data_IF_595045672977
#
_entry.id   IF_595045672977
#
_cell.length_a   1.000
_cell.length_b   1.000
_cell.length_c   1.000
_cell.angle_alpha   90.00
_cell.angle_beta   90.00
_cell.angle_gamma   90.00
#
_symmetry.space_group_name_H-M   'P 1'
#
loop_
_entity.id
_entity.type
_entity.pdbx_description
1 polymer ?
#
# COMPACT_ATOMS: atom_id res chain seq x y z
N UNK A 1 -0.34 3.19 -21.34
CA UNK A 1 -0.98 2.16 -20.55
C UNK A 1 -0.44 1.82 -19.31
N UNK A 2 -0.52 1.92 -18.72
CA UNK A 2 -0.04 1.12 -17.01
C UNK A 2 -0.59 -0.04 -16.54
N UNK A 3 -0.37 -1.00 -16.23
CA UNK A 3 -1.13 -1.88 -15.64
C UNK A 3 -0.68 -1.60 -13.84
N UNK A 4 -1.62 -1.49 -12.89
CA UNK A 4 -1.65 -1.32 -11.82
C UNK A 4 -2.86 -2.24 -10.87
N UNK A 5 -2.19 -2.87 -9.81
CA UNK A 5 -2.57 -3.25 -8.82
C UNK A 5 -3.07 -2.75 -7.60
N UNK A 6 -4.13 -2.59 -7.21
CA UNK A 6 -4.08 -2.21 -5.99
C UNK A 6 -4.61 -3.16 -4.77
N UNK A 7 -4.15 -3.09 -3.59
CA UNK A 7 -4.37 -3.40 -2.41
C UNK A 7 -4.86 -2.68 -1.29
N UNK A 8 -5.91 -3.15 -1.46
CA UNK A 8 -7.00 -1.88 -0.51
C UNK A 8 -7.45 -2.97 1.16
N UNK A 9 -7.03 -2.37 2.02
CA UNK A 9 -7.27 -2.96 3.49
C UNK A 9 -8.77 -1.90 3.90
N UNK A 10 -9.52 -1.60 3.88
CA UNK A 10 -11.00 -1.52 4.83
C UNK A 10 -11.86 -2.23 4.66
N UNK A 11 -12.57 -2.17 6.23
CA UNK A 11 -13.66 -2.71 6.26
C UNK A 11 -15.52 -2.60 5.33
N UNK A 12 -15.39 -1.18 5.75
CA UNK A 12 -16.30 -0.35 5.33
C UNK A 12 -16.42 -0.05 4.58
N UNK A 13 -17.24 0.24 3.27
CA UNK A 13 -17.71 0.42 2.45
C UNK A 13 -18.11 1.76 2.05
N UNK A 14 -18.53 2.71 2.79
CA UNK A 14 -18.76 3.88 2.96
C UNK A 14 -17.68 4.83 3.70
N UNK A 15 -16.74 4.80 3.67
CA UNK A 15 -15.73 5.11 4.57
C UNK A 15 -14.68 5.92 3.38
N UNK A 16 -14.11 6.98 3.89
CA UNK A 16 -13.22 7.80 2.58
C UNK A 16 -12.47 7.03 2.53
N UNK A 17 -11.88 6.16 3.01
CA UNK A 17 -10.69 5.54 2.43
C UNK A 17 -11.27 4.56 1.12
N UNK A 18 -12.67 4.41 1.33
CA UNK A 18 -13.29 3.44 -0.15
C UNK A 18 -13.61 4.14 -0.82
N UNK A 19 -13.82 5.87 -0.58
CA UNK A 19 -14.13 6.91 -2.03
C UNK A 19 -12.51 7.10 -2.33
N UNK A 20 -11.68 6.76 -1.48
CA UNK A 20 -10.04 7.21 -2.11
C UNK A 20 -10.25 6.02 -3.06
N UNK A 21 -10.16 5.15 -3.15
CA UNK A 21 -10.06 3.22 -3.55
C UNK A 21 -11.43 3.98 -4.97
N UNK A 22 -12.11 3.81 -4.80
CA UNK A 22 -13.40 4.04 -6.04
C UNK A 22 -12.64 5.64 -7.06
N UNK A 23 -12.34 6.35 -6.21
CA UNK A 23 -12.10 7.74 -7.39
C UNK A 23 -10.56 7.36 -8.02
N UNK A 24 -9.81 6.65 -7.48
CA UNK A 24 -8.21 6.39 -7.93
C UNK A 24 -8.82 5.63 -9.37
N UNK A 25 -9.37 3.91 -8.73
CA UNK A 25 -9.86 3.29 -10.06
C UNK A 25 -10.45 3.50 -11.54
N UNK A 26 -11.71 5.01 -10.87
CA UNK A 26 -12.57 5.04 -12.03
C UNK A 26 -11.68 6.18 -12.60
N UNK A 27 -10.38 7.65 -12.28
CA UNK A 27 -9.82 7.90 -13.04
C UNK A 27 -8.85 7.30 -13.72
N UNK A 28 -8.16 5.80 -13.14
CA UNK A 28 -7.23 4.90 -13.68
C UNK A 28 -7.73 4.30 -14.92
N UNK A 29 -8.87 3.51 -15.05
CA UNK A 29 -9.73 3.20 -16.30
C UNK A 29 -10.33 4.33 -17.07
N UNK A 30 -10.90 5.91 -16.97
CA UNK A 30 -11.40 6.68 -17.74
C UNK A 30 -9.98 6.92 -18.57
N UNK A 31 -8.51 6.98 -18.04
CA UNK A 31 -7.27 7.82 -18.55
C UNK A 31 -6.46 6.15 -19.08
N UNK A 32 -7.32 4.87 -19.67
CA UNK A 32 -6.87 4.00 -20.28
C UNK A 32 -5.62 3.30 -20.05
N UNK A 33 -5.47 3.15 -18.17
CA UNK A 33 -4.85 2.18 -17.20
C UNK A 33 -5.60 0.62 -16.92
N UNK A 34 -5.25 -0.51 -16.68
CA UNK A 34 -5.61 -1.76 -16.76
C UNK A 34 -5.75 -1.62 -15.31
N UNK A 35 -6.64 -2.34 -14.47
CA UNK A 35 -6.50 -2.10 -12.98
C UNK A 35 -6.90 -3.22 -12.35
N UNK A 36 -6.61 -3.64 -11.44
CA UNK A 36 -6.43 -4.79 -10.97
C UNK A 36 -6.29 -4.44 -9.54
N UNK A 37 -7.76 -5.18 -8.77
CA UNK A 37 -8.26 -4.59 -7.47
C UNK A 37 -8.08 -6.31 -6.46
N UNK A 38 -6.93 -5.93 -5.24
CA UNK A 38 -6.91 -6.90 -4.12
C UNK A 38 -7.89 -6.20 -3.03
N UNK A 39 -8.96 -6.47 -2.71
CA UNK A 39 -10.13 -5.75 -1.55
C UNK A 39 -10.06 -6.68 -0.65
N UNK A 40 -9.20 -6.63 0.21
CA UNK A 40 -8.77 -7.85 1.71
C UNK A 40 -9.62 -8.62 2.32
N UNK A 41 -10.86 -7.46 2.42
CA UNK A 41 -12.02 -7.45 3.67
C UNK A 41 -12.84 -8.42 2.75
N UNK A 42 -13.27 -8.04 1.49
CA UNK A 42 -14.36 -8.60 0.11
C UNK A 42 -13.61 -10.10 0.12
N UNK A 43 -12.47 -10.37 -0.39
CA UNK A 43 -11.86 -11.46 -0.87
C UNK A 43 -11.44 -12.39 0.64
N UNK A 44 -11.97 -12.11 1.87
CA UNK A 44 -11.26 -12.39 2.93
C UNK A 44 -10.44 -13.27 3.05
N UNK A 45 -9.28 -12.62 2.75
CA UNK A 45 -8.15 -12.85 2.87
C UNK A 45 -7.41 -12.97 4.53
N UNK A 46 -7.15 -14.01 4.48
CA UNK A 46 -6.73 -13.99 6.26
C UNK A 46 -5.11 -13.81 5.81
N UNK A 47 -5.29 -12.65 6.97
CA UNK A 47 -4.07 -11.83 7.63
C UNK A 47 -3.36 -13.42 8.32
N UNK A 48 -2.97 -14.26 8.93
CA UNK A 48 -2.55 -15.12 9.98
C UNK A 48 -1.24 -15.81 9.21
N UNK A 49 -0.13 -15.26 9.23
CA UNK A 49 0.88 -16.26 8.79
C UNK A 49 1.51 -17.15 10.21
N UNK A 50 1.22 -18.41 9.62
CA UNK A 50 1.73 -19.38 10.30
C UNK A 50 2.85 -20.67 10.15
N UNK A 51 3.77 -19.44 9.40
CA UNK A 51 4.60 -20.49 9.02
C UNK A 51 4.59 -21.54 8.00
N UNK A 52 3.32 -21.03 7.00
CA UNK A 52 3.11 -22.06 6.22
C UNK A 52 3.50 -21.82 4.71
N UNK A 53 4.27 -22.82 3.82
CA UNK A 53 4.67 -22.55 2.56
C UNK A 53 3.60 -21.87 1.42
N UNK A 54 4.25 -20.90 0.79
CA UNK A 54 3.42 -20.88 -0.26
C UNK A 54 2.68 -21.20 -1.06
N UNK A 55 1.44 -20.78 -0.67
CA UNK A 55 0.17 -21.95 -1.10
C UNK A 55 -0.82 -21.30 -2.60
N UNK A 56 -0.88 -21.81 -2.89
CA UNK A 56 -1.79 -20.90 -4.52
C UNK A 56 -2.52 -19.63 -4.40
N UNK A 57 -2.67 -19.26 -3.57
CA UNK A 57 -3.48 -18.54 -2.97
C UNK A 57 -2.14 -17.16 -2.89
N UNK A 58 -1.46 -17.22 -2.05
CA UNK A 58 -0.15 -16.91 -2.17
C UNK A 58 0.33 -16.43 -3.51
N UNK A 59 0.50 -17.34 -4.42
CA UNK A 59 1.14 -17.43 -5.20
C UNK A 59 0.41 -16.46 -6.64
N UNK A 60 -0.93 -16.61 -6.13
CA UNK A 60 -1.72 -15.88 -7.32
C UNK A 60 -1.48 -13.98 -6.81
N UNK A 61 -1.15 -13.68 -6.01
CA UNK A 61 -1.05 -12.23 -5.76
C UNK A 61 0.26 -12.17 -5.88
N UNK A 62 0.75 -12.66 -5.96
CA UNK A 62 2.59 -12.52 -6.15
C UNK A 62 2.38 -12.42 -7.67
N UNK A 63 1.92 -13.46 -8.81
CA UNK A 63 1.61 -13.50 -10.08
C UNK A 63 1.50 -11.98 -10.29
N UNK A 64 0.28 -11.04 -9.74
CA UNK A 64 -0.85 -10.12 -9.82
C UNK A 64 0.02 -9.35 -9.95
N UNK A 65 1.19 -8.95 -8.73
CA UNK A 65 1.92 -8.20 -8.50
C UNK A 65 3.12 -8.22 -9.79
N UNK A 66 4.07 -8.96 -10.24
CA UNK A 66 4.73 -9.22 -11.17
C UNK A 66 4.29 -8.63 -12.26
N UNK A 67 2.79 -8.69 -12.56
CA UNK A 67 2.38 -8.21 -14.06
C UNK A 67 2.12 -6.64 -13.92
N UNK A 68 1.93 -5.99 -12.60
CA UNK A 68 2.00 -4.90 -12.31
C UNK A 68 2.78 -3.69 -12.93
N UNK A 69 3.46 -2.88 -13.26
CA UNK A 69 3.73 -1.71 -13.53
C UNK A 69 3.41 -1.03 -11.90
N UNK A 70 2.62 -1.09 -11.66
CA UNK A 70 2.18 0.15 -10.48
C UNK A 70 1.76 -0.44 -9.32
N UNK A 71 2.14 -0.89 -8.07
CA UNK A 71 1.00 -1.18 -6.90
C UNK A 71 1.02 0.05 -5.96
N UNK A 72 -0.56 0.13 -5.82
CA UNK A 72 -0.79 1.05 -5.35
C UNK A 72 -1.45 0.32 -3.58
N UNK A 73 -1.11 0.57 -2.63
CA UNK A 73 -1.69 0.58 -1.18
C UNK A 73 -2.88 1.47 -0.74
N UNK A 74 -4.12 1.11 -0.47
CA UNK A 74 -5.00 2.38 0.16
C UNK A 74 -5.68 1.49 0.88
N UNK A 75 -5.41 2.44 2.44
CA UNK A 75 -5.75 2.15 3.88
C UNK A 75 -5.55 3.18 5.10
N UNK A 76 -6.50 3.12 5.75
CA UNK A 76 -6.36 4.00 6.97
C UNK A 76 -5.01 3.51 7.42
N UNK A 77 -4.94 4.60 8.64
CA UNK A 77 -3.84 4.53 9.47
C UNK A 77 -4.42 4.63 11.05
N UNK A 78 -4.21 2.71 11.69
CA UNK A 78 -4.34 2.66 12.80
C UNK A 78 -3.26 1.95 13.79
N UNK A 79 -3.19 3.34 14.63
CA UNK A 79 -2.10 2.39 15.52
C UNK A 79 -0.85 3.07 15.20
N UNK A 80 -0.68 4.11 13.94
CA UNK A 80 0.41 4.55 13.86
C UNK A 80 0.58 2.77 12.74
N UNK A 81 0.29 2.43 12.06
CA UNK A 81 0.17 1.79 11.15
C UNK A 81 -0.97 1.05 10.04
N UNK A 82 -0.91 0.15 9.16
CA UNK A 82 -1.70 -0.64 8.65
C UNK A 82 -2.70 -1.22 9.23
N UNK A 83 -3.57 -1.59 8.72
CA UNK A 83 -4.81 -2.21 9.42
C UNK A 83 -4.19 -3.79 9.23
N UNK A 84 -4.40 -4.83 10.72
CA UNK A 84 -4.03 -6.06 10.77
C UNK A 84 -3.91 -6.83 9.36
N UNK A 85 -5.47 -6.88 8.70
CA UNK A 85 -5.25 -7.37 7.11
C UNK A 85 -4.53 -7.08 6.39
N UNK A 86 -3.91 -5.84 6.15
CA UNK A 86 -2.84 -5.37 5.17
C UNK A 86 -1.37 -5.51 5.80
N UNK A 87 -1.07 -5.60 7.14
CA UNK A 87 0.16 -6.11 7.51
C UNK A 87 0.27 -7.76 7.32
N UNK A 88 -0.90 -8.55 7.58
CA UNK A 88 -0.47 -9.47 7.51
C UNK A 88 -0.71 -10.48 5.63
N UNK A 89 -0.91 -9.51 5.21
CA UNK A 89 -1.00 -9.29 3.58
C UNK A 89 0.64 -9.38 3.50
N UNK A 90 1.16 -8.37 4.37
CA UNK A 90 2.42 -8.35 4.04
C UNK A 90 3.42 -9.02 4.21
N UNK A 91 3.08 -9.61 5.26
CA UNK A 91 3.83 -10.45 6.06
C UNK A 91 3.85 -12.13 4.90
N UNK A 92 2.62 -12.63 4.64
CA UNK A 92 2.31 -13.63 3.68
C UNK A 92 2.91 -13.70 2.24
N UNK A 93 2.95 -12.34 1.82
CA UNK A 93 2.47 -12.16 0.32
C UNK A 93 4.22 -11.72 -0.12
N UNK A 94 4.91 -10.67 0.87
CA UNK A 94 6.30 -10.37 0.35
C UNK A 94 6.95 -10.71 0.98
N UNK A 95 7.42 -11.75 0.72
CA UNK A 95 8.34 -13.34 1.79
C UNK A 95 9.55 -13.28 0.76
N UNK A 96 10.80 -13.54 1.47
CA UNK A 96 12.09 -14.24 0.62
C UNK A 96 11.94 -15.68 -0.01
N UNK A 97 12.29 -15.75 -1.22
CA UNK A 97 13.03 -15.39 -1.63
C UNK A 97 12.17 -14.84 -2.76
N UNK A 98 11.08 -14.41 -2.99
CA UNK A 98 10.01 -14.16 -3.55
C UNK A 98 10.27 -12.31 -3.95
N UNK A 99 9.86 -11.32 -2.70
CA UNK A 99 10.21 -10.16 -2.72
C UNK A 99 11.30 -9.42 -2.44
N UNK A 100 12.53 -10.38 -1.51
CA UNK A 100 14.24 -9.87 -1.43
C UNK A 100 14.36 -11.12 -1.01
N UNK A 101 15.98 -10.90 -1.05
CA UNK A 101 16.41 -12.42 -0.40
C UNK A 101 17.60 -11.51 0.43
N UNK A 102 18.43 -12.53 1.42
CA UNK A 102 19.44 -12.05 1.98
C UNK A 102 20.53 -12.29 1.31
N UNK A 103 21.49 -11.28 1.27
CA UNK A 103 23.26 -11.84 0.88
C UNK A 103 23.83 -11.14 2.09
N UNK A 104 24.37 -12.55 2.02
CA UNK A 104 25.83 -12.21 3.44
C UNK A 104 26.61 -11.18 2.98
N UNK A 105 27.25 -10.14 4.08
CA UNK A 105 27.77 -9.26 4.03
C UNK A 105 28.97 -8.82 4.51
N UNK A 106 28.97 -9.41 5.39
CA UNK A 106 30.27 -9.79 6.67
C UNK A 106 29.85 -10.91 7.85
N UNK A 107 30.92 -11.61 7.70
CA UNK A 107 30.45 -12.83 8.69
C UNK A 107 29.09 -13.37 8.59
N UNK A 108 28.08 -13.29 9.72
CA UNK A 108 27.15 -13.97 9.66
C UNK A 108 26.15 -12.97 9.55
N UNK A 109 26.11 -11.60 9.04
CA UNK A 109 25.26 -10.96 8.94
C UNK A 109 25.01 -10.61 7.53
N UNK A 110 23.66 -10.69 7.35
CA UNK A 110 22.35 -10.48 5.65
C UNK A 110 22.20 -9.16 5.60
N UNK A 111 22.29 -9.13 4.57
CA UNK A 111 21.29 -7.13 4.27
C UNK A 111 20.47 -7.89 2.94
N UNK A 112 19.34 -7.45 2.74
CA UNK A 112 18.48 -8.09 2.22
C UNK A 112 18.25 -7.21 1.04
N UNK A 113 17.99 -8.05 -0.32
CA UNK A 113 18.43 -7.25 -1.01
C UNK A 113 16.78 -7.71 -1.98
N UNK A 114 15.96 -6.50 -2.47
CA UNK A 114 15.32 -6.40 -3.01
C UNK A 114 14.58 -6.67 -4.67
N UNK A 115 14.27 -7.21 -4.87
CA UNK A 115 13.63 -7.76 -5.77
C UNK A 115 13.06 -7.06 -6.97
N UNK A 116 11.86 -5.64 -6.30
CA UNK A 116 10.19 -5.52 -6.99
C UNK A 116 11.08 -4.04 -7.59
N UNK A 117 12.58 -3.63 -7.99
CA UNK A 117 13.16 -2.73 -8.38
C UNK A 117 12.64 -1.94 -9.52
N UNK A 118 11.82 -3.01 -10.46
CA UNK A 118 11.32 -2.15 -11.55
C UNK A 118 9.76 -1.61 -11.19
N UNK A 119 9.21 -1.39 -10.04
CA UNK A 119 7.89 -1.11 -9.70
C UNK A 119 7.80 0.01 -8.81
N UNK A 120 6.67 0.90 -9.54
CA UNK A 120 6.35 2.06 -9.03
C UNK A 120 5.29 1.88 -7.49
N UNK A 121 5.37 2.54 -6.38
CA UNK A 121 4.36 2.06 -5.56
C UNK A 121 4.05 3.57 -5.29
N UNK A 122 2.83 3.57 -4.84
CA UNK A 122 1.59 4.53 -4.54
C UNK A 122 1.07 4.42 -2.82
N UNK A 123 1.09 5.39 -2.18
CA UNK A 123 0.55 5.03 -1.01
C UNK A 123 -0.65 6.16 -0.97
N UNK A 124 -2.19 5.49 -1.03
CA UNK A 124 -3.04 6.82 -0.41
C UNK A 124 -3.18 6.02 1.21
N UNK A 125 -3.10 7.15 2.24
CA UNK A 125 -3.41 6.90 3.53
C UNK A 125 -4.04 8.15 4.18
N UNK A 126 -5.70 7.46 4.79
CA UNK A 126 -6.63 7.95 5.45
C UNK A 126 -5.86 8.53 6.83
N UNK A 127 -5.67 9.53 8.03
CA UNK A 127 -5.77 9.52 9.41
C UNK A 127 -7.01 10.40 9.64
N UNK A 128 -6.94 9.59 11.03
CA UNK A 128 -7.82 10.48 12.18
C UNK A 128 -7.24 11.56 12.80
N UNK A 129 -5.69 11.32 12.84
CA UNK A 129 -4.55 12.88 13.77
C UNK A 129 -4.57 13.87 12.56
N UNK A 130 -4.24 14.45 13.37
CA UNK A 130 -3.39 16.19 12.53
C UNK A 130 -2.26 15.51 12.43
N UNK A 131 -1.71 16.52 11.07
CA UNK A 131 -0.54 16.46 10.66
C UNK A 131 0.78 16.54 11.22
N UNK A 132 0.47 17.94 12.21
CA UNK A 132 1.81 18.23 12.91
C UNK A 132 2.04 17.47 14.79
N UNK A 133 0.77 16.23 15.18
CA UNK A 133 0.63 15.25 15.90
C UNK A 133 1.97 13.72 15.21
N UNK A 134 1.41 13.88 14.12
CA UNK A 134 2.06 12.83 13.64
C UNK A 134 3.36 13.25 13.05
N UNK A 135 3.90 14.51 13.02
CA UNK A 135 5.11 14.34 12.31
C UNK A 135 5.97 14.76 13.34
N UNK A 136 5.16 15.37 14.37
CA UNK A 136 6.22 16.28 15.67
C UNK A 136 6.12 15.01 16.89
N UNK A 137 5.24 14.47 17.31
CA UNK A 137 5.50 13.93 18.35
C UNK A 137 5.48 12.08 17.99
N UNK A 138 5.34 11.73 16.89
CA UNK A 138 5.18 10.71 16.62
C UNK A 138 7.03 10.12 15.59
N UNK A 139 7.05 11.10 15.21
CA UNK A 139 8.24 11.46 14.16
C UNK A 139 8.08 11.01 12.59
N UNK A 140 6.81 11.04 12.34
CA UNK A 140 6.47 10.18 11.04
C UNK A 140 6.31 8.70 11.04
N UNK A 141 6.52 8.00 12.39
CA UNK A 141 6.21 6.58 12.27
C UNK A 141 5.66 5.99 11.11
N UNK A 142 4.49 6.21 10.66
CA UNK A 142 3.62 4.87 9.58
C UNK A 142 4.68 4.91 8.29
N UNK A 143 4.99 6.40 8.05
CA UNK A 143 5.68 6.25 6.42
C UNK A 143 7.34 5.98 6.50
N UNK A 144 8.21 5.86 7.94
CA UNK A 144 9.45 5.49 8.41
C UNK A 144 9.23 4.25 8.13
N UNK A 145 8.44 3.37 9.16
CA UNK A 145 7.91 2.03 8.43
C UNK A 145 7.53 1.54 7.45
N UNK A 146 6.57 1.89 6.55
CA UNK A 146 6.02 1.20 5.92
C UNK A 146 7.25 1.11 4.66
N UNK A 147 7.77 2.68 4.42
CA UNK A 147 8.53 3.09 3.58
C UNK A 147 10.13 2.67 3.62
N UNK A 148 10.63 2.60 4.58
CA UNK A 148 12.20 2.31 5.03
C UNK A 148 11.80 0.56 5.36
N UNK A 149 10.95 0.46 6.41
CA UNK A 149 11.11 -0.90 6.85
C UNK A 149 10.15 -2.01 5.99
N UNK A 150 9.69 -1.79 4.80
CA UNK A 150 9.28 -2.73 4.11
C UNK A 150 8.96 -2.38 2.60
N UNK A 151 8.85 -1.54 2.07
CA UNK A 151 8.88 -1.08 0.33
C UNK A 151 10.00 -0.96 -0.06
N UNK A 152 11.36 -0.14 0.50
CA UNK A 152 12.80 -0.06 -0.41
C UNK A 152 13.21 -1.04 0.55
N UNK A 153 12.91 -2.54 1.49
CA UNK A 153 13.61 -3.80 1.95
C UNK A 153 13.03 -4.62 0.10
N UNK A 154 11.64 -4.74 -0.46
CA UNK A 154 11.08 -5.34 -0.97
C UNK A 154 11.95 -4.47 -2.37
N UNK A 155 12.49 -3.25 -2.57
CA UNK A 155 13.45 -3.29 -3.72
C UNK A 155 12.74 -1.68 -4.45
N UNK A 156 11.22 -1.39 -3.96
CA UNK A 156 10.64 -0.54 -4.59
C UNK A 156 11.38 0.99 -3.79
N UNK A 157 11.81 1.58 -4.48
CA UNK A 157 12.56 2.87 -4.80
C UNK A 157 11.54 3.85 -5.33
N UNK A 158 10.87 4.13 -6.25
CA UNK A 158 9.87 5.12 -7.08
C UNK A 158 8.65 5.41 -5.73
N UNK A 159 8.37 5.60 -4.98
CA UNK A 159 7.15 5.91 -3.69
C UNK A 159 7.01 7.06 -4.51
N UNK A 160 5.96 7.38 -4.70
CA UNK A 160 4.79 8.66 -3.92
C UNK A 160 3.55 8.23 -2.95
N UNK A 161 3.63 8.72 -2.18
CA UNK A 161 2.96 8.85 -0.94
C UNK A 161 2.26 10.28 -0.39
N UNK A 162 1.02 10.07 -0.80
CA UNK A 162 0.17 10.78 -0.31
C UNK A 162 -0.90 10.44 1.23
N UNK A 163 -1.28 11.40 1.99
CA UNK A 163 -1.63 11.49 2.96
C UNK A 163 -3.04 12.59 3.24
N UNK A 164 -3.92 12.00 3.77
CA UNK A 164 -5.05 12.73 4.33
C UNK A 164 -5.42 13.04 5.73
N UNK A 165 -5.16 14.09 6.52
CA UNK A 165 -4.95 13.78 7.47
C UNK A 165 -6.33 14.51 8.42
N UNK A 166 -6.50 14.71 9.44
CA UNK A 166 -7.84 14.68 10.50
C UNK A 166 -8.75 14.36 9.44
N UNK A 167 -9.06 13.39 8.85
CA UNK A 167 -10.27 13.45 8.51
C UNK A 167 -11.53 13.14 8.42
N UNK A 168 -11.83 12.42 10.25
CA UNK A 168 -13.00 12.55 10.61
C UNK A 168 -13.52 13.86 10.81
N UNK A 169 -12.35 14.90 10.72
CA UNK A 169 -12.84 16.61 11.56
C UNK A 169 -13.10 17.68 10.39
N UNK A 170 -12.10 17.22 8.74
CA UNK A 170 -12.65 17.86 8.17
C UNK A 170 -13.38 17.88 7.02
N UNK A 171 -13.85 19.58 6.82
CA UNK A 171 -15.00 19.71 6.11
C UNK A 171 -14.89 18.68 4.69
N UNK A 172 -16.29 18.94 4.09
CA UNK A 172 -16.46 17.97 3.25
C UNK A 172 -15.79 18.65 1.51
N UNK A 173 -15.73 20.44 1.92
CA UNK A 173 -14.76 20.83 0.75
C UNK A 173 -13.76 20.07 0.53
N UNK A 174 -13.08 20.10 1.87
CA UNK A 174 -11.47 19.64 2.42
C UNK A 174 -11.43 18.26 1.81
N UNK A 175 -12.26 17.51 2.00
CA UNK A 175 -12.43 15.80 1.29
C UNK A 175 -12.78 15.56 0.13
N UNK A 176 -13.25 16.52 -0.84
CA UNK A 176 -13.51 16.77 -2.20
C UNK A 176 -11.92 16.91 -2.85
N UNK A 177 -11.40 17.99 -2.17
CA UNK A 177 -9.89 18.62 -2.84
C UNK A 177 -8.94 17.31 -2.78
N UNK A 178 -9.17 16.38 -1.88
CA UNK A 178 -8.30 15.33 -1.05
C UNK A 178 -8.36 14.40 -2.34
N UNK A 179 -9.77 14.01 -2.76
CA UNK A 179 -10.30 13.37 -3.90
C UNK A 179 -9.69 14.05 -5.22
N UNK A 180 -9.80 15.02 -5.26
CA UNK A 180 -9.15 15.51 -6.00
C UNK A 180 -7.52 15.35 -6.50
N UNK A 181 -7.05 15.08 -5.59
CA UNK A 181 -5.68 14.84 -5.00
C UNK A 181 -5.46 13.51 -5.92
N UNK A 182 -6.50 12.75 -5.48
CA UNK A 182 -6.29 11.06 -6.01
C UNK A 182 -6.35 10.81 -7.22
N UNK A 183 -7.58 11.40 -8.01
CA UNK A 183 -7.56 11.99 -9.24
C UNK A 183 -6.43 12.12 -9.97
N UNK A 184 -5.82 13.57 -9.83
CA UNK A 184 -4.68 14.30 -9.88
C UNK A 184 -3.46 13.17 -10.35
N UNK A 185 -3.34 12.14 -9.10
CA UNK A 185 -2.50 10.99 -9.17
C UNK A 185 -2.53 9.88 -10.01
N UNK A 186 -3.66 9.55 -10.45
CA UNK A 186 -4.26 8.32 -11.44
C UNK A 186 -4.03 8.61 -12.67
N UNK A 187 -4.42 10.44 -12.96
CA UNK A 187 -3.80 10.69 -14.36
C UNK A 187 -2.59 11.14 -14.82
N UNK A 188 -1.71 11.12 -13.69
CA UNK A 188 -0.33 11.40 -13.85
C UNK A 188 0.30 10.32 -14.01
N UNK A 189 -0.08 9.20 -14.23
CA UNK A 189 0.58 7.39 -14.35
C UNK A 189 0.98 7.23 -15.52
#
# INVERSE_FOLDING_TARGET
>A
MKKIFIIYGHYNDKSFTCAIKDTFIESAKQNGHEVDLADLYQDKFNPVFAGEKVNEEIKSYQNRIEKADVIVFIYPIWWFRAPAIVEGFIDRVFIPPWAFQFKKVIGFYGYPIGKLTNKRAIIFNAYGSPRFATVLFFLNLPIRRFKRGFLKICGLRNILYKRFFSVPYVSEEKRKKFLEEVKTTAIKL
#
